data_IF_388436560769
#
_entry.id   IF_388436560769
#
_cell.length_a   1.000
_cell.length_b   1.000
_cell.length_c   1.000
_cell.angle_alpha   90.00
_cell.angle_beta   90.00
_cell.angle_gamma   90.00
#
_symmetry.space_group_name_H-M   'P 1'
#
loop_
_entity.id
_entity.type
_entity.pdbx_description
1 polymer ?
#
# COMPACT_ATOMS: atom_id res chain seq x y z
N UNK A 1 -5.26 -17.32 10.40
CA UNK A 1 -4.43 -16.98 10.00
C UNK A 1 -3.61 -17.81 9.29
N UNK A 2 -3.86 -17.51 7.61
CA UNK A 2 -2.95 -18.69 6.73
C UNK A 2 -2.13 -17.65 6.31
N UNK A 3 -0.90 -19.01 5.77
CA UNK A 3 0.32 -18.29 5.30
C UNK A 3 0.27 -18.41 4.13
N UNK A 4 -0.13 -17.28 3.51
CA UNK A 4 -0.18 -17.63 1.77
C UNK A 4 1.86 -17.22 1.49
N UNK A 5 2.20 -17.97 0.44
CA UNK A 5 3.35 -17.69 -0.21
C UNK A 5 3.41 -16.87 -1.06
N UNK A 6 2.16 -16.96 -2.04
CA UNK A 6 1.91 -15.91 -3.18
C UNK A 6 0.30 -15.46 -3.48
N UNK A 7 0.01 -14.12 -3.41
CA UNK A 7 -1.12 -13.93 -4.07
C UNK A 7 -1.33 -13.08 -4.96
N UNK A 8 -1.43 -13.13 -5.75
CA UNK A 8 -2.23 -12.35 -7.61
C UNK A 8 -3.82 -12.24 -7.11
N UNK A 9 -3.70 -10.58 -7.42
CA UNK A 9 -5.33 -10.42 -7.73
C UNK A 9 -4.74 -9.34 -9.11
N UNK A 10 -5.76 -9.53 -10.04
CA UNK A 10 -6.35 -9.21 -11.33
C UNK A 10 -7.20 -8.72 -11.81
N UNK A 11 -8.02 -7.77 -11.41
CA UNK A 11 -9.43 -7.75 -11.93
C UNK A 11 -9.74 -6.07 -11.46
N UNK A 12 -10.98 -5.84 -11.89
CA UNK A 12 -11.93 -4.35 -11.50
C UNK A 12 -12.94 -4.97 -10.21
N UNK A 13 -12.44 -4.40 -8.89
CA UNK A 13 -13.08 -4.71 -7.46
C UNK A 13 -13.42 -3.43 -7.13
N UNK A 14 -14.66 -3.48 -6.96
CA UNK A 14 -15.54 -2.81 -5.69
C UNK A 14 -14.74 -2.51 -4.25
N UNK A 15 -14.63 -4.03 -4.00
CA UNK A 15 -14.00 -4.08 -2.43
C UNK A 15 -13.05 -4.80 -2.91
N UNK A 16 -11.19 -4.41 -2.03
CA UNK A 16 -10.76 -6.08 -1.64
C UNK A 16 -10.34 -6.17 -0.20
N UNK A 17 -10.25 -7.27 0.01
CA UNK A 17 -10.02 -7.39 1.69
C UNK A 17 -9.07 -8.36 1.89
N UNK A 18 -7.73 -8.07 2.05
CA UNK A 18 -6.78 -9.18 2.72
C UNK A 18 -6.55 -8.71 4.10
N UNK A 19 -6.49 -10.43 4.65
CA UNK A 19 -5.58 -10.44 5.86
C UNK A 19 -4.70 -11.98 6.34
N UNK A 20 -3.98 -11.61 6.30
CA UNK A 20 -2.98 -13.00 5.98
C UNK A 20 -1.40 -12.62 6.50
N UNK A 21 -0.57 -13.64 6.34
CA UNK A 21 0.99 -12.99 6.52
C UNK A 21 1.15 -13.77 5.23
N UNK A 22 1.59 -12.75 4.37
CA UNK A 22 2.19 -13.24 2.82
C UNK A 22 3.86 -12.65 2.69
N UNK A 23 4.35 -13.36 1.70
CA UNK A 23 5.55 -13.36 1.27
C UNK A 23 6.09 -12.54 0.44
N UNK A 24 4.90 -12.60 -0.80
CA UNK A 24 4.61 -12.08 -1.87
C UNK A 24 3.09 -11.78 -2.16
N UNK A 25 2.78 -10.46 -2.07
CA UNK A 25 1.58 -10.06 -2.73
C UNK A 25 1.62 -8.85 -4.06
N UNK A 26 0.79 -9.55 -5.15
CA UNK A 26 0.92 -8.45 -6.54
C UNK A 26 -0.63 -8.31 -6.83
N UNK A 27 -0.89 -6.77 -6.36
CA UNK A 27 -2.50 -6.33 -7.06
C UNK A 27 -2.41 -5.90 -8.34
N UNK A 28 -2.99 -5.62 -9.03
CA UNK A 28 -3.06 -4.79 -10.66
C UNK A 28 -4.21 -4.95 -10.69
N UNK A 29 -5.14 -3.96 -10.62
CA UNK A 29 -6.50 -3.59 -10.78
C UNK A 29 -6.90 -2.42 -10.27
N UNK A 30 -8.15 -1.86 -10.46
CA UNK A 30 -9.19 -0.80 -10.39
C UNK A 30 -10.17 -1.11 -9.06
N UNK A 31 -9.22 -0.33 -8.03
CA UNK A 31 -10.18 -0.48 -6.69
C UNK A 31 -10.48 0.42 -6.33
N UNK A 32 -12.06 0.23 -5.86
CA UNK A 32 -12.71 1.37 -5.29
C UNK A 32 -12.02 2.17 -3.58
N UNK A 33 -12.25 0.68 -2.75
CA UNK A 33 -11.33 0.53 -1.84
C UNK A 33 -10.73 -1.17 -1.42
N UNK A 34 -9.91 -0.58 -1.08
CA UNK A 34 -8.35 -1.66 -0.42
C UNK A 34 -8.29 -1.50 1.09
N UNK A 35 -8.92 -1.99 2.21
CA UNK A 35 -8.23 -2.12 3.11
C UNK A 35 -7.18 -3.69 3.02
N UNK A 36 -6.07 -3.29 3.47
CA UNK A 36 -5.04 -4.52 3.36
C UNK A 36 -4.43 -4.40 4.78
N UNK A 37 -4.13 -5.28 5.87
CA UNK A 37 -4.16 -5.92 7.18
C UNK A 37 -3.10 -6.91 7.42
N UNK A 38 -2.38 -6.81 7.18
CA UNK A 38 -1.28 -8.01 6.61
C UNK A 38 0.32 -7.75 7.57
N UNK A 39 0.89 -9.02 7.60
CA UNK A 39 2.55 -8.84 7.31
C UNK A 39 3.07 -9.23 5.92
N UNK A 40 3.27 -8.07 5.65
CA UNK A 40 3.94 -8.83 4.22
C UNK A 40 5.37 -8.29 3.72
N UNK A 41 6.43 -9.34 3.25
CA UNK A 41 7.85 -9.45 3.07
C UNK A 41 7.87 -8.12 1.61
N UNK A 42 7.05 -8.64 0.47
CA UNK A 42 7.14 -7.63 -0.25
C UNK A 42 6.09 -7.62 -1.22
N UNK A 43 5.35 -6.06 -1.28
CA UNK A 43 3.98 -5.74 -2.27
C UNK A 43 4.47 -4.95 -2.67
N UNK A 44 4.54 -5.05 -3.91
CA UNK A 44 4.18 -4.51 -5.59
C UNK A 44 2.80 -3.92 -5.83
N UNK A 45 1.98 -2.91 -6.06
CA UNK A 45 0.95 -2.58 -5.78
C UNK A 45 1.58 -1.76 -7.16
N UNK A 46 0.15 -2.11 -8.06
CA UNK A 46 -0.07 -1.24 -9.49
C UNK A 46 -1.32 -0.64 -10.24
N UNK A 47 -2.10 0.08 -9.41
CA UNK A 47 -3.65 -0.40 -9.26
C UNK A 47 -3.45 1.69 -9.41
N UNK A 48 -5.14 1.68 -10.02
CA UNK A 48 -5.97 3.01 -9.76
C UNK A 48 -6.90 2.46 -8.55
N UNK A 49 -6.55 3.01 -7.52
CA UNK A 49 -7.33 3.20 -5.78
C UNK A 49 -8.11 4.20 -5.54
N UNK A 50 -9.63 4.31 -5.25
CA UNK A 50 -10.04 5.60 -4.82
C UNK A 50 -9.75 5.69 -3.44
N UNK A 51 -9.64 4.71 -2.77
CA UNK A 51 -9.32 4.72 -1.32
C UNK A 51 -8.72 3.44 -0.47
N UNK A 52 -7.22 3.81 -0.66
CA UNK A 52 -6.27 2.56 0.38
C UNK A 52 -6.17 3.15 1.77
N UNK A 53 -6.31 1.89 2.34
CA UNK A 53 -6.20 1.71 3.91
C UNK A 53 -5.13 0.30 4.04
N UNK A 54 -3.84 0.87 4.33
CA UNK A 54 -2.88 -0.17 4.78
C UNK A 54 -2.36 0.32 6.20
N UNK A 55 -2.53 -1.22 6.99
CA UNK A 55 -2.36 -1.24 8.62
C UNK A 55 -1.25 -2.54 8.81
N UNK A 56 -0.06 -2.61 8.54
CA UNK A 56 0.91 -3.86 7.78
C UNK A 56 2.52 -3.55 8.89
N UNK A 57 3.16 -4.36 8.68
CA UNK A 57 4.57 -4.68 8.69
C UNK A 57 4.94 -4.81 7.62
N UNK A 58 5.29 -3.79 6.81
CA UNK A 58 6.24 -4.28 5.14
C UNK A 58 7.86 -4.10 5.25
N UNK A 59 8.06 -4.97 4.61
CA UNK A 59 9.58 -5.44 4.93
C UNK A 59 10.15 -4.24 3.48
N UNK A 60 9.24 -4.66 1.81
CA UNK A 60 9.69 -3.80 0.85
C UNK A 60 8.08 -3.72 0.51
N UNK A 61 8.30 -2.44 0.21
CA UNK A 61 6.66 -1.85 -0.60
C UNK A 61 7.12 -1.34 -1.27
N UNK A 62 6.46 -1.29 -2.84
CA UNK A 62 6.80 -0.51 -3.86
C UNK A 62 5.22 -0.33 -4.64
N UNK A 63 4.83 0.97 -4.87
CA UNK A 63 3.90 1.42 -5.46
C UNK A 63 3.74 2.54 -5.79
N UNK A 64 2.99 2.05 -7.53
CA UNK A 64 2.82 3.26 -8.40
C UNK A 64 1.60 3.10 -9.13
N UNK A 65 1.13 4.12 -8.60
CA UNK A 65 -0.36 4.25 -8.34
C UNK A 65 -1.06 5.78 -8.71
N UNK A 66 -2.35 5.47 -9.01
CA UNK A 66 -3.49 7.16 -8.83
C UNK A 66 -4.05 6.80 -7.82
N UNK A 67 -3.79 7.60 -6.29
CA UNK A 67 -4.66 7.58 -5.07
C UNK A 67 -5.03 8.27 -5.04
N UNK A 68 -6.58 8.61 -4.68
CA UNK A 68 -7.51 9.34 -4.09
C UNK A 68 -7.10 9.75 -3.01
N UNK A 69 -7.50 8.80 -2.29
CA UNK A 69 -7.20 9.36 -0.93
C UNK A 69 -6.50 7.66 -0.20
N UNK A 70 -4.97 7.74 0.14
CA UNK A 70 -4.39 7.17 0.78
C UNK A 70 -3.54 6.98 3.00
N UNK A 71 -4.58 6.14 3.51
CA UNK A 71 -3.72 5.93 4.59
C UNK A 71 -2.77 4.99 4.68
N UNK A 72 -1.92 5.04 5.41
CA UNK A 72 -1.00 4.33 5.96
C UNK A 72 -0.32 4.26 7.35
N UNK A 73 -0.36 3.58 7.95
CA UNK A 73 0.01 3.35 9.70
C UNK A 73 0.59 1.74 9.93
N UNK A 74 2.35 2.08 9.50
CA UNK A 74 3.05 0.95 9.10
C UNK A 74 4.27 1.05 9.57
N UNK A 75 5.03 -0.53 10.26
CA UNK A 75 6.46 -0.04 10.12
C UNK A 75 7.18 -0.78 8.69
N UNK A 76 7.42 0.31 8.22
CA UNK A 76 8.31 0.41 6.68
C UNK A 76 9.92 0.50 7.35
N UNK A 77 9.86 -0.66 6.08
CA UNK A 77 11.91 -1.22 6.09
C UNK A 77 12.61 0.12 4.83
N UNK A 78 11.99 -0.38 3.67
CA UNK A 78 11.47 0.09 2.62
C UNK A 78 10.92 0.47 2.21
N UNK A 79 10.12 1.52 1.52
CA UNK A 79 9.22 2.27 0.69
C UNK A 79 9.65 3.03 -0.42
N UNK A 80 9.33 2.28 -1.76
CA UNK A 80 9.06 3.44 -3.19
C UNK A 80 8.05 3.88 -3.53
N UNK A 81 7.57 4.81 -3.39
CA UNK A 81 6.13 5.56 -3.95
C UNK A 81 6.32 6.10 -5.30
N UNK A 82 5.93 5.97 -6.04
CA UNK A 82 5.76 6.95 -7.93
C UNK A 82 4.14 7.05 -7.92
N UNK A 83 3.93 7.81 -7.50
CA UNK A 83 2.45 8.12 -7.64
C UNK A 83 1.93 9.82 -7.74
N UNK A 84 0.69 9.54 -8.01
CA UNK A 84 -0.12 10.64 -8.15
C UNK A 84 -1.22 10.65 -6.70
N UNK A 85 -1.04 11.38 -6.12
CA UNK A 85 -1.49 11.27 -4.77
C UNK A 85 -2.33 12.68 -4.30
N UNK A 86 -3.72 12.52 -4.02
CA UNK A 86 -4.82 13.73 -4.26
C UNK A 86 -4.77 14.34 -2.39
N UNK A 87 -4.56 12.91 -1.51
CA UNK A 87 -4.70 12.86 -0.22
C UNK A 87 -3.66 12.11 0.40
N UNK A 88 -2.61 12.03 0.85
CA UNK A 88 -1.93 11.01 1.74
C UNK A 88 -1.96 11.36 3.14
N UNK A 89 -1.91 10.18 4.31
CA UNK A 89 -1.76 10.64 5.38
C UNK A 89 -0.85 9.38 5.65
N UNK A 90 0.69 9.22 6.20
CA UNK A 90 1.46 8.46 6.38
C UNK A 90 2.00 8.53 7.87
N UNK A 91 1.47 7.69 8.90
CA UNK A 91 2.26 7.45 10.14
C UNK A 91 3.14 6.33 10.60
N UNK A 92 4.06 6.62 10.09
CA UNK A 92 5.00 5.16 9.98
C UNK A 92 6.18 5.35 10.82
N UNK A 93 6.91 4.10 11.10
CA UNK A 93 8.20 4.18 11.23
C UNK A 93 8.69 4.01 9.94
N UNK A 94 9.33 4.47 9.40
CA UNK A 94 10.36 4.34 7.85
C UNK A 94 11.73 4.31 8.12
N UNK A 95 12.55 3.81 7.58
CA UNK A 95 13.93 3.31 7.66
C UNK A 95 14.04 3.94 6.37
N UNK A 96 14.20 3.74 5.25
CA UNK A 96 14.02 4.27 4.06
C UNK A 96 12.62 4.25 3.28
N UNK A 97 12.92 6.04 2.36
CA UNK A 97 11.68 6.11 1.59
C UNK A 97 11.81 6.61 0.26
N UNK A 98 11.66 7.03 -0.31
CA UNK A 98 11.85 7.27 -2.03
C UNK A 98 10.49 7.61 -2.22
N UNK A 99 10.20 8.66 -2.71
CA UNK A 99 8.96 9.24 -3.01
C UNK A 99 9.11 10.30 -3.99
N UNK A 100 8.40 9.88 -5.36
CA UNK A 100 8.68 10.50 -6.58
C UNK A 100 7.46 11.15 -6.61
N UNK A 101 6.65 11.48 -5.98
CA UNK A 101 5.47 11.97 -6.14
C UNK A 101 4.64 13.14 -6.93
N UNK A 102 3.56 13.80 -7.22
CA UNK A 102 2.82 14.59 -7.25
C UNK A 102 2.09 14.41 -6.54
N UNK A 103 1.92 15.01 -5.29
CA UNK A 103 1.14 15.11 -3.81
C UNK A 103 0.28 16.66 -3.90
N UNK A 104 -0.83 16.72 -3.44
CA UNK A 104 -1.74 18.12 -3.61
C UNK A 104 -1.78 18.19 -2.24
N UNK A 105 -2.11 16.95 -1.26
CA UNK A 105 -1.96 17.17 0.38
C UNK A 105 -1.40 15.91 0.93
N UNK A 106 -0.48 16.29 1.67
CA UNK A 106 0.14 14.91 2.45
C UNK A 106 0.27 14.99 3.89
N UNK A 107 0.60 14.69 4.38
CA UNK A 107 0.76 14.63 6.19
C UNK A 107 1.69 13.73 6.54
N UNK A 108 2.87 13.41 6.71
CA UNK A 108 3.87 12.72 7.46
C UNK A 108 4.10 12.94 8.77
N UNK A 109 3.35 12.05 9.70
CA UNK A 109 4.29 12.09 11.06
C UNK A 109 5.22 10.12 11.27
N UNK A 110 6.17 10.92 11.22
CA UNK A 110 7.43 10.11 11.65
C UNK A 110 7.93 10.07 12.64
N UNK A 111 7.51 8.65 13.46
CA UNK A 111 8.00 8.78 14.96
C UNK A 111 9.84 7.69 14.88
#
# INVERSE_FOLDING_TARGET
MDNLLNCHLMDNLLNCHLMDNLLNCHLMDNILNCPLMDNILNCPLMDNILNCHLMDNLLNCQLMDNLLNCQLMDNLLNCHLMDNLLNCHLMDNVLNCQLMDNLLNCEVMIC
#
